data_IF_827131097360
#
_entry.id   IF_827131097360
#
_cell.length_a   1.000
_cell.length_b   1.000
_cell.length_c   1.000
_cell.angle_alpha   90.00
_cell.angle_beta   90.00
_cell.angle_gamma   90.00
#
_symmetry.space_group_name_H-M   'P 1'
#
loop_
_entity.id
_entity.type
_entity.pdbx_description
1 polymer ?
#
# COMPACT_ATOMS: atom_id res chain seq x y z
N UNK A 1 10.31 -8.30 -19.96
CA UNK A 1 9.22 -6.80 -19.85
C UNK A 1 9.43 -5.72 -21.12
N UNK A 2 8.63 -5.47 -22.02
CA UNK A 2 9.51 -4.52 -22.77
C UNK A 2 10.13 -3.03 -22.67
N UNK A 3 9.96 -2.85 -21.37
CA UNK A 3 9.98 -1.20 -20.93
C UNK A 3 11.03 -1.00 -20.06
N UNK A 4 11.29 -2.43 -18.92
CA UNK A 4 11.63 -2.35 -18.02
C UNK A 4 12.85 -1.62 -17.94
N UNK A 5 13.86 -1.81 -18.87
CA UNK A 5 15.43 -1.44 -18.65
C UNK A 5 15.96 -0.07 -19.52
N UNK A 6 14.68 0.50 -20.29
CA UNK A 6 14.01 1.74 -21.01
C UNK A 6 14.01 3.18 -19.66
N UNK A 7 12.83 2.64 -19.07
CA UNK A 7 12.46 3.09 -17.73
C UNK A 7 13.13 3.60 -16.43
N UNK A 8 14.64 2.49 -16.46
CA UNK A 8 15.44 2.84 -15.33
C UNK A 8 16.74 3.38 -16.08
N UNK A 9 17.05 4.09 -17.04
CA UNK A 9 18.12 4.32 -18.01
C UNK A 9 18.21 6.04 -17.15
N UNK A 10 19.32 6.61 -17.04
CA UNK A 10 19.88 7.58 -15.91
C UNK A 10 19.50 8.83 -16.95
N UNK A 11 19.99 8.78 -18.63
CA UNK A 11 19.63 9.96 -19.46
C UNK A 11 18.72 10.31 -19.55
N UNK A 12 17.47 9.55 -20.07
CA UNK A 12 16.09 10.10 -19.99
C UNK A 12 15.83 10.48 -18.45
N UNK A 13 15.92 9.71 -17.33
CA UNK A 13 15.59 10.76 -16.37
C UNK A 13 16.52 12.65 -16.15
N UNK A 14 17.81 12.47 -16.66
CA UNK A 14 18.50 13.68 -16.71
C UNK A 14 17.43 14.58 -17.70
N UNK A 15 16.97 14.58 -18.56
CA UNK A 15 16.44 14.93 -19.47
C UNK A 15 14.79 15.47 -18.73
N UNK A 16 14.39 14.66 -18.22
CA UNK A 16 12.82 15.05 -18.17
C UNK A 16 13.19 15.79 -16.74
N UNK A 17 14.38 16.28 -15.53
CA UNK A 17 14.33 16.74 -14.94
C UNK A 17 14.80 18.13 -15.34
N UNK A 18 15.83 18.13 -16.51
CA UNK A 18 16.18 19.69 -16.99
C UNK A 18 14.07 20.53 -17.71
N UNK A 19 14.00 19.46 -18.35
CA UNK A 19 12.40 19.78 -19.18
C UNK A 19 11.67 20.27 -17.33
N UNK A 20 11.43 19.54 -16.27
CA UNK A 20 10.67 20.11 -15.43
C UNK A 20 11.46 21.60 -14.71
N UNK A 21 12.59 21.48 -14.10
CA UNK A 21 12.98 22.88 -13.82
C UNK A 21 12.70 23.79 -15.25
N UNK A 22 12.87 23.85 -16.22
CA UNK A 22 12.42 24.57 -17.33
C UNK A 22 10.98 25.06 -16.97
N UNK A 23 10.62 23.98 -16.93
CA UNK A 23 8.69 24.59 -16.81
C UNK A 23 8.26 25.32 -15.46
N UNK A 24 8.66 24.95 -14.29
CA UNK A 24 8.95 25.26 -13.02
C UNK A 24 9.43 26.84 -12.90
N UNK A 25 10.13 27.53 -13.63
CA UNK A 25 10.71 28.55 -13.86
C UNK A 25 9.65 29.67 -13.97
N UNK A 26 8.97 29.73 -15.06
CA UNK A 26 8.07 30.41 -15.68
C UNK A 26 6.84 30.29 -14.14
N UNK A 27 7.01 29.19 -13.35
CA UNK A 27 5.74 29.35 -12.33
C UNK A 27 5.83 30.24 -11.17
N UNK A 28 5.07 31.21 -10.96
CA UNK A 28 5.63 32.05 -9.55
C UNK A 28 5.03 31.59 -8.80
N UNK A 29 4.22 30.52 -8.97
CA UNK A 29 3.28 30.10 -7.44
C UNK A 29 3.89 28.49 -6.80
N UNK A 30 3.90 28.25 -5.37
CA UNK A 30 3.98 26.95 -4.97
C UNK A 30 2.91 25.84 -5.98
N UNK A 31 3.15 24.55 -6.01
CA UNK A 31 2.80 23.36 -7.14
C UNK A 31 3.03 22.31 -6.01
N UNK A 32 1.68 21.74 -5.07
CA UNK A 32 1.73 20.54 -4.52
C UNK A 32 0.78 19.65 -5.60
N UNK A 33 1.53 17.89 -5.71
CA UNK A 33 1.08 16.82 -6.45
C UNK A 33 1.33 16.25 -5.37
N UNK A 34 0.05 15.29 -5.37
CA UNK A 34 -0.16 14.10 -4.71
C UNK A 34 -0.16 13.05 -5.10
N UNK A 35 0.78 12.09 -4.86
CA UNK A 35 0.58 10.54 -5.56
C UNK A 35 -0.53 9.30 -4.32
N UNK A 36 -1.27 8.68 -4.39
CA UNK A 36 -2.30 7.63 -3.25
C UNK A 36 -1.91 6.59 -3.96
N UNK A 37 -0.67 5.86 -4.01
CA UNK A 37 -0.28 4.64 -4.39
C UNK A 37 1.09 4.62 -3.22
N UNK A 38 0.71 3.76 -2.34
CA UNK A 38 2.08 3.12 -2.15
C UNK A 38 3.21 2.63 -2.33
N UNK A 39 3.24 2.14 -3.47
CA UNK A 39 4.41 2.01 -4.36
C UNK A 39 5.19 3.26 -5.16
N UNK A 40 4.37 3.88 -5.12
CA UNK A 40 5.16 5.35 -5.57
C UNK A 40 5.54 5.89 -4.87
N UNK A 41 4.75 5.98 -3.44
CA UNK A 41 5.74 6.10 -2.25
C UNK A 41 6.97 6.10 -1.87
N UNK A 42 7.29 4.61 -2.33
CA UNK A 42 8.26 3.69 -2.27
C UNK A 42 9.36 4.13 -2.93
N UNK A 43 8.84 4.37 -4.18
CA UNK A 43 9.75 4.56 -5.71
C UNK A 43 10.24 6.01 -5.15
N UNK A 44 9.47 7.14 -4.91
CA UNK A 44 9.74 8.32 -4.87
C UNK A 44 10.90 8.35 -3.68
N UNK A 45 10.79 7.41 -2.70
CA UNK A 45 11.71 7.90 -1.16
C UNK A 45 12.89 6.83 -1.62
N UNK A 46 12.97 5.81 -2.06
CA UNK A 46 14.10 4.76 -2.65
C UNK A 46 14.96 5.84 -3.51
N UNK A 47 14.52 6.50 -4.80
CA UNK A 47 15.31 7.31 -5.85
C UNK A 47 15.46 8.80 -5.68
N UNK A 48 14.87 8.98 -4.26
CA UNK A 48 15.42 10.31 -3.88
C UNK A 48 14.39 11.49 -4.81
N UNK A 49 13.37 10.99 -5.03
CA UNK A 49 12.95 12.12 -6.47
C UNK A 49 12.65 13.65 -5.69
N UNK A 50 12.10 13.51 -4.70
CA UNK A 50 11.86 15.40 -4.05
C UNK A 50 13.26 16.08 -4.01
N UNK A 51 14.05 15.37 -3.58
CA UNK A 51 15.59 15.86 -3.95
C UNK A 51 15.69 16.43 -5.66
N UNK A 52 15.35 15.68 -6.26
CA UNK A 52 15.37 16.23 -7.88
C UNK A 52 14.40 17.37 -8.21
N UNK A 53 13.16 17.49 -7.48
CA UNK A 53 12.64 18.55 -7.93
C UNK A 53 12.46 20.51 -7.47
N UNK A 54 12.57 20.82 -8.34
CA UNK A 54 12.55 22.52 -7.85
C UNK A 54 11.68 22.66 -6.37
N UNK A 55 13.00 23.68 -6.11
CA UNK A 55 11.72 24.57 -4.69
C UNK A 55 10.08 24.57 -4.80
N UNK A 56 10.01 24.92 -5.71
CA UNK A 56 8.41 25.26 -6.14
C UNK A 56 7.11 24.41 -6.18
N UNK A 57 8.01 23.15 -6.14
CA UNK A 57 7.24 21.49 -6.49
C UNK A 57 7.29 20.42 -4.96
N UNK A 58 6.06 20.61 -4.70
CA UNK A 58 6.05 19.94 -3.81
C UNK A 58 5.70 18.16 -4.16
N UNK A 59 5.78 17.54 -3.55
CA UNK A 59 5.46 16.07 -3.84
C UNK A 59 4.98 15.48 -2.30
N UNK A 60 3.76 15.38 -2.40
CA UNK A 60 2.55 14.73 -1.16
C UNK A 60 2.48 13.43 -1.36
N UNK A 61 2.58 12.57 -0.13
CA UNK A 61 1.93 11.60 -0.07
C UNK A 61 0.94 11.02 0.50
N UNK A 62 -0.09 10.97 -0.01
CA UNK A 62 -1.61 10.96 0.19
C UNK A 62 -1.98 9.25 0.74
N UNK A 63 -2.82 9.18 1.28
CA UNK A 63 -2.91 7.91 1.78
C UNK A 63 -3.78 6.82 0.71
N UNK A 64 -2.40 6.01 0.16
CA UNK A 64 -2.44 5.41 -0.97
C UNK A 64 -2.49 4.06 -0.28
N UNK A 65 -2.17 3.45 0.51
CA UNK A 65 -2.23 1.99 1.54
C UNK A 65 -3.99 1.77 1.73
N UNK A 66 -4.05 0.61 1.26
CA UNK A 66 -5.55 0.10 1.23
C UNK A 66 -5.91 -0.45 2.81
N UNK A 67 -4.91 -0.95 3.07
CA UNK A 67 -4.55 -1.97 4.66
C UNK A 67 -4.69 -0.65 6.08
N UNK A 68 -4.14 0.38 5.55
CA UNK A 68 -3.56 1.62 6.39
C UNK A 68 -5.08 2.72 6.68
N UNK A 69 -6.39 2.55 5.32
CA UNK A 69 -7.03 3.10 5.99
C UNK A 69 -8.30 2.48 5.88
N UNK A 70 -7.79 1.10 6.33
CA UNK A 70 -9.14 0.23 6.59
C UNK A 70 -9.91 0.37 8.33
N UNK A 71 -11.29 0.77 8.10
CA UNK A 71 -11.53 1.37 9.61
C UNK A 71 -11.60 0.24 11.19
N UNK A 72 -11.32 0.86 11.52
CA UNK A 72 -11.58 -0.28 13.37
C UNK A 72 -12.67 -1.61 12.90
N UNK A 73 -13.89 -0.57 12.44
CA UNK A 73 -15.16 -1.31 12.55
C UNK A 73 -15.15 -2.85 11.55
N UNK A 74 -14.39 -2.58 10.19
CA UNK A 74 -14.02 -3.46 9.49
C UNK A 74 -13.29 -4.58 9.92
N UNK A 75 -12.51 -4.65 10.88
CA UNK A 75 -11.26 -5.08 11.57
C UNK A 75 -12.11 -5.65 12.71
N UNK A 76 -13.05 -5.20 13.68
CA UNK A 76 -13.59 -5.90 14.34
C UNK A 76 -14.87 -6.58 14.10
N UNK A 77 -15.53 -6.77 12.90
CA UNK A 77 -16.37 -7.48 12.33
C UNK A 77 -15.66 -8.83 11.84
N UNK A 78 -14.21 -8.74 11.25
CA UNK A 78 -13.93 -9.69 11.14
C UNK A 78 -13.35 -10.86 12.23
N UNK A 79 -12.92 -10.18 13.35
CA UNK A 79 -12.41 -10.81 14.73
C UNK A 79 -13.67 -11.30 15.22
N UNK A 80 -14.99 -10.72 15.17
CA UNK A 80 -16.26 -11.32 15.38
C UNK A 80 -16.74 -12.52 14.40
N UNK A 81 -16.12 -12.60 12.95
CA UNK A 81 -16.36 -14.02 12.58
C UNK A 81 -15.34 -14.72 12.65
N UNK A 82 -14.14 -14.59 12.98
CA UNK A 82 -12.99 -15.78 13.53
C UNK A 82 -13.44 -16.32 14.60
N UNK A 83 -14.22 -16.03 15.72
CA UNK A 83 -14.76 -16.36 16.98
C UNK A 83 -16.27 -17.96 16.38
N UNK A 84 -16.88 -17.66 15.32
CA UNK A 84 -17.88 -17.82 15.19
C UNK A 84 -17.41 -19.52 15.04
N UNK A 85 -17.91 -20.64 15.11
CA UNK A 85 -18.04 -21.48 15.03
C UNK A 85 -17.92 -22.29 13.54
N UNK A 86 -17.12 -22.91 13.20
CA UNK A 86 -16.36 -23.39 11.66
C UNK A 86 -16.07 -22.55 10.90
N UNK A 87 -15.56 -21.27 11.42
CA UNK A 87 -15.18 -20.10 9.93
C UNK A 87 -13.60 -20.47 9.90
N UNK A 88 -13.16 -20.66 9.06
CA UNK A 88 -11.98 -20.02 8.77
C UNK A 88 -11.48 -18.94 8.22
N UNK A 89 -11.10 -17.78 9.01
CA UNK A 89 -11.02 -16.27 8.37
C UNK A 89 -9.50 -16.45 7.73
N UNK A 90 -9.67 -15.66 6.22
CA UNK A 90 -8.38 -15.75 5.47
C UNK A 90 -7.93 -13.94 5.38
N UNK A 91 -6.84 -14.07 5.12
CA UNK A 91 -6.57 -12.62 5.21
C UNK A 91 -5.33 -11.87 4.34
N UNK A 92 -4.90 -10.98 4.27
CA UNK A 92 -3.13 -11.15 3.47
C UNK A 92 -2.19 -10.57 5.19
N UNK A 93 -1.66 -10.79 4.36
CA UNK A 93 -0.34 -11.14 5.58
C UNK A 93 0.01 -9.56 6.55
N UNK A 94 0.48 -8.20 5.65
CA UNK A 94 0.12 -6.83 5.75
C UNK A 94 -1.68 -6.42 6.81
N UNK A 95 -2.55 -7.25 7.11
CA UNK A 95 -3.54 -7.03 7.81
C UNK A 95 -3.56 -7.80 8.64
N UNK A 96 -2.58 -8.62 9.57
CA UNK A 96 -2.52 -9.19 11.06
C UNK A 96 -2.39 -8.42 11.68
N UNK A 97 -1.58 -7.60 11.65
CA UNK A 97 -1.47 -6.71 12.52
C UNK A 97 -1.69 -5.00 12.73
N UNK A 98 -3.01 -4.94 12.22
CA UNK A 98 -3.94 -3.52 12.05
C UNK A 98 -5.04 -3.75 13.05
N UNK A 99 -4.51 -3.00 14.37
CA UNK A 99 -5.81 -3.02 15.39
C UNK A 99 -6.86 -3.14 15.06
N UNK A 100 -7.57 -3.28 15.52
CA UNK A 100 -9.34 -3.19 15.52
C UNK A 100 -9.25 -2.11 17.03
N UNK A 101 -11.02 -2.14 17.42
CA UNK A 101 -10.94 -1.58 18.84
C UNK A 101 -10.37 -2.19 19.61
N UNK A 102 -10.13 -3.24 20.19
CA UNK A 102 -9.63 -4.26 20.80
C UNK A 102 -8.20 -4.86 21.13
N UNK A 103 -7.60 -5.34 19.83
CA UNK A 103 -7.42 -6.52 19.45
C UNK A 103 -7.08 -6.45 17.94
N UNK A 104 -6.11 -7.74 17.71
CA UNK A 104 -5.59 -7.73 15.90
C UNK A 104 -5.94 -9.31 15.82
N UNK A 105 -5.76 -9.30 14.13
CA UNK A 105 -6.33 -10.69 13.92
C UNK A 105 -4.67 -11.72 14.43
N UNK A 106 -3.74 -11.08 14.30
CA UNK A 106 -2.42 -11.81 14.99
C UNK A 106 -2.54 -12.17 16.67
N UNK A 107 -3.20 -11.58 17.36
CA UNK A 107 -4.06 -11.45 18.72
C UNK A 107 -4.79 -12.86 18.69
N UNK A 108 -5.61 -12.44 18.24
CA UNK A 108 -6.73 -13.48 17.99
C UNK A 108 -6.64 -14.59 17.72
N UNK A 109 -5.59 -14.88 16.15
CA UNK A 109 -4.69 -16.20 16.06
C UNK A 109 -3.80 -16.97 16.97
N UNK A 110 -3.45 -16.27 18.06
CA UNK A 110 -2.52 -16.64 18.93
C UNK A 110 -3.37 -17.34 20.42
N UNK A 111 -5.00 -16.72 20.33
CA UNK A 111 -5.62 -16.97 21.01
C UNK A 111 -6.48 -18.37 21.11
N UNK A 112 -6.37 -18.60 19.84
CA UNK A 112 -6.61 -20.32 18.95
C UNK A 112 -8.05 -20.08 17.66
N UNK A 113 -8.44 -18.63 17.18
CA UNK A 113 -9.29 -18.34 16.03
C UNK A 113 -8.46 -18.93 15.01
N UNK A 114 -9.18 -19.69 14.28
CA UNK A 114 -8.46 -20.09 13.14
C UNK A 114 -8.54 -19.00 11.59
N UNK A 115 -7.37 -18.34 11.99
CA UNK A 115 -7.14 -17.41 10.86
C UNK A 115 -5.84 -17.94 9.91
N UNK A 116 -6.22 -17.31 8.70
CA UNK A 116 -5.18 -18.02 7.73
C UNK A 116 -4.60 -16.66 6.86
N UNK A 117 -3.28 -16.60 6.59
CA UNK A 117 -2.81 -15.58 5.71
C UNK A 117 -3.14 -16.46 4.23
N UNK A 118 -3.33 -15.96 3.42
CA UNK A 118 -2.85 -15.90 1.94
C UNK A 118 -2.53 -15.00 1.05
N UNK A 119 -1.60 -14.95 -0.16
CA UNK A 119 -1.25 -14.25 -1.26
C UNK A 119 -1.40 -13.98 -2.73
N UNK A 120 -2.94 -14.48 -2.18
CA UNK A 120 -4.13 -14.31 -3.41
C UNK A 120 -5.25 -14.61 -3.20
N UNK A 121 -6.39 -13.92 -3.25
CA UNK A 121 -8.34 -13.78 -3.15
C UNK A 121 -8.50 -15.17 -3.71
N UNK A 122 -7.98 -15.73 -4.32
CA UNK A 122 -8.15 -17.29 -4.99
C UNK A 122 -7.61 -18.30 -4.19
N UNK A 123 -6.69 -18.54 -3.37
CA UNK A 123 -6.57 -19.57 -1.82
C UNK A 123 -7.47 -19.85 -1.30
N UNK A 124 -8.57 -18.58 -0.80
CA UNK A 124 -9.02 -18.46 -0.24
C UNK A 124 -10.64 -19.76 -0.77
N UNK A 125 -10.74 -19.92 -2.21
CA UNK A 125 -11.80 -20.86 -2.88
C UNK A 125 -11.00 -22.23 -2.46
N UNK A 126 -9.27 -22.22 -2.17
CA UNK A 126 -9.04 -23.60 -2.23
C UNK A 126 -9.12 -24.05 -0.84
N UNK A 127 -8.94 -23.09 0.15
CA UNK A 127 -9.28 -23.58 1.09
C UNK A 127 -10.96 -23.54 1.59
N UNK A 128 -11.74 -23.22 1.01
CA UNK A 128 -13.13 -23.39 1.32
C UNK A 128 -13.42 -24.84 0.29
N UNK A 129 -13.08 -25.30 -0.87
CA UNK A 129 -13.06 -26.62 -0.84
C UNK A 129 -12.59 -27.80 -0.03
N UNK A 130 -11.36 -27.09 0.65
CA UNK A 130 -10.62 -28.25 1.77
C UNK A 130 -11.57 -28.63 2.71
N UNK A 131 -12.52 -27.33 3.18
CA UNK A 131 -13.47 -27.78 4.36
C UNK A 131 -15.11 -26.86 4.09
N UNK A 132 -15.82 -28.38 4.03
CA UNK A 132 -16.50 -28.34 3.20
C UNK A 132 -18.06 -27.64 4.44
#
# INVERSE_FOLDING_TARGET
>A
MKYLTEFRQKEPVRGLIKKIKQLAADIKKEISLMEVCGTHTMAVFRYGIKALLPQNIHLLSGPGCPVCVTANDYIDKAIAYAHQDKVILVTFGDMMKVPGSRSSLSEEASEGAQIKVVYSSLEALGIARKNP
#
